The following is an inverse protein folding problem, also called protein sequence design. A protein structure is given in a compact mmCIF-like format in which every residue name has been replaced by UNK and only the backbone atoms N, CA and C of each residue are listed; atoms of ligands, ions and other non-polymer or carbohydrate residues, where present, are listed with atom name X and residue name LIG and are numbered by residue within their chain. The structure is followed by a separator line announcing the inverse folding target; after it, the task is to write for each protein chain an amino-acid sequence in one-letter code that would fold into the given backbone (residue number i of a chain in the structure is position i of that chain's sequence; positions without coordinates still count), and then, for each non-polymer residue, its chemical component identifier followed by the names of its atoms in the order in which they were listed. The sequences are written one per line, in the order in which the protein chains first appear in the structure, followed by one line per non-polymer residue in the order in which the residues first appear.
data_IF_684969096907
#
_entry.id   IF_684969096907
#
_cell.length_a   1.000
_cell.length_b   1.000
_cell.length_c   1.000
_cell.angle_alpha   90.00
_cell.angle_beta   90.00
_cell.angle_gamma   90.00
#
_symmetry.space_group_name_H-M   'P 1'
#
loop_
_entity.id
_entity.type
_entity.pdbx_description
1 polymer ?
#
# COMPACT_ATOMS: atom_id res chain seq x y z
N UNK A 1 3.75 1.26 21.55
CA UNK A 1 4.26 0.33 20.84
C UNK A 1 3.16 -0.89 20.80
N UNK A 2 2.82 -1.30 19.28
CA UNK A 2 1.48 -2.29 18.81
C UNK A 2 2.34 -3.86 19.30
N UNK A 3 2.00 -4.28 20.19
CA UNK A 3 2.27 -5.55 20.39
C UNK A 3 2.41 -6.04 18.99
N UNK A 4 3.87 -6.89 19.07
CA UNK A 4 3.95 -7.57 17.61
C UNK A 4 3.30 -9.26 18.00
N UNK A 5 2.44 -9.13 16.66
CA UNK A 5 1.47 -10.23 16.44
C UNK A 5 2.94 -11.87 16.26
N UNK A 6 3.17 -11.78 17.70
CA UNK A 6 3.85 -13.01 18.04
C UNK A 6 3.43 -13.98 18.17
N UNK A 7 2.54 -15.21 17.72
CA UNK A 7 1.42 -15.76 18.09
C UNK A 7 0.96 -16.86 17.23
N UNK A 8 0.83 -17.85 17.43
CA UNK A 8 0.00 -19.05 16.43
C UNK A 8 -0.98 -19.19 15.88
N UNK A 9 -2.39 -17.84 16.26
CA UNK A 9 -3.19 -17.68 16.08
C UNK A 9 -3.53 -16.79 15.31
N UNK A 10 -4.06 -17.06 14.42
CA UNK A 10 -4.46 -16.41 12.78
C UNK A 10 -5.45 -15.45 12.97
N UNK A 11 -5.24 -14.04 13.30
CA UNK A 11 -6.46 -13.11 13.43
C UNK A 11 -6.22 -12.53 12.31
N UNK A 12 -7.03 -12.63 11.17
CA UNK A 12 -7.39 -12.24 9.68
C UNK A 12 -8.73 -11.64 9.86
N UNK A 13 -8.61 -10.02 9.51
CA UNK A 13 -10.02 -9.03 9.51
C UNK A 13 -10.44 -9.63 7.88
N UNK A 14 -11.33 -10.61 7.52
CA UNK A 14 -11.75 -10.41 6.10
C UNK A 14 -13.06 -9.48 6.00
N UNK A 15 -12.98 -8.81 6.61
CA UNK A 15 -14.37 -7.67 6.37
C UNK A 15 -13.79 -6.77 6.69
N UNK A 16 -12.17 -6.19 6.30
CA UNK A 16 -11.29 -4.97 6.53
C UNK A 16 -11.63 -4.58 4.91
N UNK A 17 -11.57 -4.78 4.26
CA UNK A 17 -11.84 -4.28 3.12
C UNK A 17 -13.28 -3.66 2.38
N UNK A 18 -13.91 -4.55 3.01
CA UNK A 18 -15.91 -4.08 2.92
C UNK A 18 -15.51 -3.05 3.93
N UNK A 19 -15.15 -3.10 4.71
CA UNK A 19 -15.52 -1.69 5.95
C UNK A 19 -14.43 -0.32 4.90
N UNK A 20 -13.08 -0.58 4.44
CA UNK A 20 -12.36 0.31 3.66
C UNK A 20 -13.07 0.78 2.55
N UNK A 21 -13.61 0.01 2.13
CA UNK A 21 -14.52 0.27 0.94
C UNK A 21 -15.97 1.18 1.21
N UNK A 22 -16.17 0.95 1.74
CA UNK A 22 -17.48 1.54 2.21
C UNK A 22 -17.21 2.99 3.04
N UNK A 23 -15.97 3.51 3.51
CA UNK A 23 -15.31 4.76 3.84
C UNK A 23 -14.50 5.49 2.73
N UNK A 24 -13.85 4.96 1.94
CA UNK A 24 -13.88 5.26 0.84
C UNK A 24 -13.92 4.73 -0.51
N UNK A 25 -13.99 5.14 -1.33
CA UNK A 25 -14.26 4.48 -2.32
C UNK A 25 -13.10 4.30 -3.47
N UNK A 26 -12.66 3.40 -4.49
CA UNK A 26 -11.78 3.32 -5.24
C UNK A 26 -10.22 2.82 -4.66
N UNK A 27 -10.19 2.11 -3.34
CA UNK A 27 -9.16 1.47 -2.82
C UNK A 27 -9.01 0.46 -3.69
N UNK A 28 -7.61 0.07 -4.10
CA UNK A 28 -7.24 -0.96 -4.74
C UNK A 28 -5.54 -1.66 -3.87
N UNK A 29 -5.61 -2.92 -3.77
CA UNK A 29 -4.48 -3.58 -3.14
C UNK A 29 -3.05 -3.37 -4.27
N UNK A 30 -2.01 -2.90 -3.33
CA UNK A 30 -0.38 -2.44 -4.20
C UNK A 30 0.50 -4.16 -3.21
N UNK A 31 1.24 -4.59 -4.22
CA UNK A 31 2.34 -5.10 -3.69
C UNK A 31 3.33 -4.28 -4.08
N UNK A 32 4.47 -4.01 -3.11
CA UNK A 32 5.61 -3.46 -3.36
C UNK A 32 6.69 -4.54 -3.44
N UNK A 33 7.73 -3.96 -4.47
CA UNK A 33 8.88 -5.16 -4.83
C UNK A 33 10.12 -4.15 -5.03
N UNK A 34 11.21 -4.75 -4.41
CA UNK A 34 12.69 -4.37 -4.92
C UNK A 34 12.79 -4.66 -6.37
N UNK A 35 13.04 -3.84 -7.14
CA UNK A 35 13.66 -4.00 -8.48
C UNK A 35 14.78 -4.47 -8.67
N UNK A 36 15.25 -5.03 -8.24
CA UNK A 36 16.85 -5.51 -8.04
C UNK A 36 16.58 -6.87 -7.60
N UNK A 37 16.21 -7.45 -6.38
CA UNK A 37 16.10 -8.75 -6.08
C UNK A 37 14.97 -9.01 -6.20
N UNK A 38 13.55 -8.66 -6.46
CA UNK A 38 12.16 -9.19 -7.00
C UNK A 38 11.54 -9.75 -5.57
N UNK A 39 11.96 -8.61 -4.54
CA UNK A 39 11.92 -9.24 -3.19
C UNK A 39 10.31 -8.37 -2.93
N UNK A 40 9.27 -8.98 -2.09
CA UNK A 40 8.17 -8.22 -2.42
C UNK A 40 8.30 -8.06 -0.90
N UNK A 41 8.45 -6.53 -0.98
CA UNK A 41 8.59 -5.64 0.91
C UNK A 41 7.63 -5.61 1.23
N UNK A 42 6.58 -5.28 1.14
CA UNK A 42 4.97 -5.06 1.79
C UNK A 42 4.12 -5.03 0.78
N UNK A 43 2.86 -4.82 1.28
CA UNK A 43 1.38 -5.29 0.64
C UNK A 43 1.19 -4.31 1.24
N UNK A 44 0.08 -3.26 0.42
CA UNK A 44 -0.50 -1.66 1.13
C UNK A 44 -1.58 -1.51 0.01
N UNK A 45 -2.21 -0.04 0.31
CA UNK A 45 -3.37 -0.13 -0.70
C UNK A 45 -2.91 1.25 -0.77
N UNK A 46 -3.92 1.69 -2.32
CA UNK A 46 -3.17 2.71 -3.20
C UNK A 46 -4.76 2.82 -3.97
N UNK A 47 -5.34 4.56 -3.75
CA UNK A 47 -6.27 5.08 -4.46
C UNK A 47 -5.93 6.15 -5.52
N UNK A 48 -6.45 6.43 -5.99
CA UNK A 48 -6.65 7.31 -7.31
C UNK A 48 -5.76 8.89 -6.95
N UNK A 49 -5.72 9.35 -5.80
CA UNK A 49 -4.72 10.22 -5.53
C UNK A 49 -3.70 10.01 -5.21
N UNK A 50 -3.27 9.32 -4.45
CA UNK A 50 -2.18 8.29 -3.64
C UNK A 50 -1.13 7.90 -5.59
N UNK A 51 -1.96 6.95 -5.77
CA UNK A 51 -1.26 6.88 -7.23
C UNK A 51 -0.75 7.77 -7.59
N UNK A 52 -1.47 8.83 -8.39
CA UNK A 52 -1.00 10.14 -8.98
C UNK A 52 -0.41 10.70 -8.33
N UNK A 53 0.26 11.30 -7.17
CA UNK A 53 0.97 11.47 -6.47
C UNK A 53 2.40 11.05 -6.55
N UNK A 54 2.16 9.51 -6.75
CA UNK A 54 2.98 8.29 -7.00
C UNK A 54 4.10 8.64 -8.21
N UNK A 55 3.23 8.87 -8.87
CA UNK A 55 3.18 8.81 -10.48
C UNK A 55 4.14 10.02 -10.94
N UNK A 56 3.96 11.59 -10.47
CA UNK A 56 4.00 12.90 -10.38
C UNK A 56 5.46 12.84 -9.50
N UNK A 57 5.80 12.07 -8.02
CA UNK A 57 6.47 12.57 -7.20
C UNK A 57 7.99 11.63 -7.74
N UNK A 58 7.61 10.34 -8.49
CA UNK A 58 8.61 9.37 -8.32
C UNK A 58 8.70 8.79 -7.12
N UNK A 59 7.79 8.52 -6.29
CA UNK A 59 8.32 8.35 -4.90
C UNK A 59 7.11 7.41 -4.53
N UNK A 60 7.09 6.43 -3.34
CA UNK A 60 6.21 5.69 -3.27
C UNK A 60 5.52 6.17 -1.62
N UNK A 61 4.15 6.73 -2.43
CA UNK A 61 2.88 7.12 -1.71
C UNK A 61 1.28 6.39 -1.88
N UNK A 62 1.38 6.12 -0.43
CA UNK A 62 0.27 5.11 -0.47
C UNK A 62 -0.59 5.42 0.38
N UNK A 63 -2.10 5.04 0.27
CA UNK A 63 -3.15 5.38 1.07
C UNK A 63 -3.16 4.50 2.47
N UNK A 64 -3.43 5.06 3.93
CA UNK A 64 -3.45 4.36 5.01
C UNK A 64 -4.70 4.52 5.16
N UNK A 65 -5.21 3.32 4.68
CA UNK A 65 -6.69 2.74 5.25
C UNK A 65 -7.21 2.72 6.59
N UNK A 66 -6.09 2.75 7.39
CA UNK A 66 -6.63 2.88 8.93
C UNK A 66 -6.34 4.47 9.36
N UNK A 67 -5.98 5.43 8.67
CA UNK A 67 -5.66 6.62 8.98
C UNK A 67 -6.62 7.73 8.34
N UNK A 68 -6.89 7.35 7.08
CA UNK A 68 -7.51 7.93 6.04
C UNK A 68 -7.01 8.74 5.29
N UNK A 69 -5.66 8.90 5.44
CA UNK A 69 -4.78 10.08 4.80
C UNK A 69 -3.73 9.21 4.05
N UNK A 70 -3.18 9.88 2.99
CA UNK A 70 -1.70 10.16 1.99
C UNK A 70 -0.69 8.95 3.03
N UNK A 71 -0.02 8.47 2.93
CA UNK A 71 1.33 8.00 3.24
C UNK A 71 2.28 7.62 2.61
N UNK A 72 3.07 8.54 2.41
CA UNK A 72 4.16 8.54 2.11
C UNK A 72 5.37 7.74 2.63
N UNK A 73 5.86 6.78 1.85
CA UNK A 73 6.83 5.89 2.58
C UNK A 73 8.18 6.23 2.96
N UNK A 74 8.39 6.50 4.69
CA UNK A 74 10.01 7.10 4.55
C UNK A 74 9.88 8.59 4.93
N UNK A 75 8.72 8.98 4.29
CA UNK A 75 9.04 10.65 4.65
C UNK A 75 9.27 11.12 6.44
N UNK A 76 9.12 10.06 7.32
CA UNK A 76 9.17 10.20 9.16
C UNK A 76 10.87 9.56 8.66
N UNK A 77 11.19 8.64 8.40
CA UNK A 77 12.10 7.79 8.88
C UNK A 77 13.35 8.11 7.70
N UNK A 78 13.34 8.94 6.90
CA UNK A 78 14.23 9.23 6.09
C UNK A 78 14.51 7.81 5.08
N UNK A 79 14.05 6.74 5.36
CA UNK A 79 13.87 5.70 4.39
C UNK A 79 13.17 5.33 3.36
N UNK A 80 13.11 6.40 2.61
CA UNK A 80 12.07 6.51 1.21
C UNK A 80 12.32 5.95 -0.29
N UNK A 81 11.17 5.14 -0.97
CA UNK A 81 11.20 4.38 -1.42
C UNK A 81 10.89 5.17 -3.08
N UNK A 82 12.10 5.01 -3.73
CA UNK A 82 11.87 5.32 -5.08
C UNK A 82 10.29 5.26 -6.09
N UNK A 83 9.81 5.15 -6.87
CA UNK A 83 9.07 4.45 -7.63
C UNK A 83 9.46 4.61 -9.34
N UNK A 84 10.17 3.29 -9.79
CA UNK A 84 10.86 2.79 -11.02
C UNK A 84 9.48 2.36 -11.92
N UNK A 85 9.06 1.64 -11.76
CA UNK A 85 8.24 0.91 -12.43
C UNK A 85 6.51 0.75 -11.38
N UNK A 86 4.94 0.59 -12.61
CA UNK A 86 4.00 0.19 -12.08
C UNK A 86 3.54 -0.31 -12.54
N UNK A 87 3.11 -2.07 -12.64
CA UNK A 87 2.55 -2.67 -13.30
C UNK A 87 0.86 -2.80 -12.85
N UNK A 88 0.20 -3.09 -13.73
CA UNK A 88 -1.53 -3.21 -13.40
C UNK A 88 -1.52 -4.39 -14.06
N UNK A 89 -2.23 -5.04 -13.27
CA UNK A 89 -2.71 -6.61 -13.43
C UNK A 89 -4.20 -6.93 -14.03
N UNK A 90 -4.47 -7.81 -15.08
CA UNK A 90 -5.09 -8.46 -15.74
C UNK A 90 -6.41 -7.77 -16.04
N UNK A 91 -6.95 -7.25 -14.60
CA UNK A 91 -8.46 -6.61 -13.85
C UNK A 91 -8.46 -5.76 -13.64
N UNK A 92 -7.50 -4.91 -13.93
CA UNK A 92 -6.90 -3.14 -13.31
C UNK A 92 -7.89 -3.21 -12.30
N UNK A 93 -7.34 -3.93 -11.29
CA UNK A 93 -7.82 -3.59 -9.52
C UNK A 93 -6.49 -4.29 -8.61
N UNK A 94 -5.31 -4.46 -9.14
CA UNK A 94 -4.38 -4.53 -8.61
C UNK A 94 -2.99 -3.70 -9.25
N UNK A 95 -1.79 -3.00 -8.36
CA UNK A 95 -1.08 -2.67 -8.67
C UNK A 95 0.32 -3.90 -8.43
N UNK A 96 1.34 -4.02 -9.03
CA UNK A 96 3.16 -3.73 -8.52
C UNK A 96 4.07 -2.90 -8.82
#
# INVERSE_FOLDING_TARGET
MKAREEGTQLELDFRKIARVAAACAGVIPVAVQNINTGEVILVAYTNEIAFRKSMQARRLILWSTSRGELWEKGATSGETFALVEAYVNCEQNSLL
#
